data_IF_143088416673
#
_entry.id   IF_143088416673
#
_cell.length_a   1.000
_cell.length_b   1.000
_cell.length_c   1.000
_cell.angle_alpha   90.00
_cell.angle_beta   90.00
_cell.angle_gamma   90.00
#
_symmetry.space_group_name_H-M   'P 1'
#
loop_
_entity.id
_entity.type
_entity.pdbx_description
1 polymer ?
#
# COMPACT_ATOMS: atom_id res chain seq x y z
N UNK A 1 4.48 14.50 1.55
CA UNK A 1 3.42 14.47 0.03
C UNK A 1 2.21 13.77 0.81
N UNK A 2 1.25 14.45 0.64
CA UNK A 2 -0.05 14.25 1.29
C UNK A 2 -1.26 14.09 -0.37
N UNK A 3 -1.78 12.97 -0.46
CA UNK A 3 -2.93 13.16 -1.41
C UNK A 3 -4.10 12.52 -0.95
N UNK A 4 -5.37 13.30 -0.93
CA UNK A 4 -6.73 12.84 -0.24
C UNK A 4 -7.39 12.67 -1.74
N UNK A 5 -7.53 11.50 -1.64
CA UNK A 5 -8.67 10.69 -2.41
C UNK A 5 -10.05 11.09 -2.55
N UNK A 6 -11.48 10.68 -3.10
CA UNK A 6 -12.60 11.38 -2.96
C UNK A 6 -13.91 10.06 -2.20
N UNK A 7 -15.06 9.65 -2.18
CA UNK A 7 -15.50 9.38 -1.27
C UNK A 7 -16.65 8.56 -2.64
N UNK A 8 -15.66 8.15 -3.23
CA UNK A 8 -15.92 7.11 -4.58
C UNK A 8 -14.59 5.64 -5.01
N UNK A 9 -15.02 4.89 -5.10
CA UNK A 9 -13.87 3.74 -5.84
C UNK A 9 -12.87 4.51 -6.33
N UNK A 10 -11.36 3.97 -6.17
CA UNK A 10 -10.81 4.60 -6.96
C UNK A 10 -9.63 3.77 -7.65
N UNK A 11 -8.74 4.05 -8.53
CA UNK A 11 -7.32 3.61 -8.61
C UNK A 11 -5.76 4.14 -8.41
N UNK A 12 -5.01 4.05 -7.58
CA UNK A 12 -4.04 4.70 -7.20
C UNK A 12 -3.09 3.65 -7.47
N UNK A 13 -1.61 4.28 -8.35
CA UNK A 13 -0.31 4.07 -8.78
C UNK A 13 0.98 4.83 -7.87
N UNK A 14 1.89 4.12 -7.48
CA UNK A 14 3.10 4.59 -6.98
C UNK A 14 3.95 3.92 -8.07
N UNK A 15 5.16 4.79 -8.29
CA UNK A 15 5.57 4.15 -9.01
C UNK A 15 7.02 4.86 -9.13
N UNK A 16 8.19 4.42 -9.58
CA UNK A 16 9.13 4.85 -10.04
C UNK A 16 9.56 5.86 -11.54
N UNK A 17 9.78 7.38 -11.83
CA UNK A 17 10.23 7.36 -12.84
C UNK A 17 11.36 7.95 -13.09
N UNK A 18 12.80 7.06 -13.16
CA UNK A 18 14.24 7.45 -12.48
C UNK A 18 13.86 7.47 -11.54
N UNK A 19 14.76 8.65 -10.79
CA UNK A 19 14.80 8.87 -9.52
C UNK A 19 13.39 9.59 -8.64
N UNK A 20 12.44 9.99 -9.50
CA UNK A 20 11.61 11.05 -9.29
C UNK A 20 10.27 9.84 -8.97
N UNK A 21 9.63 10.19 -7.67
CA UNK A 21 8.37 9.75 -7.83
C UNK A 21 6.90 10.08 -8.99
N UNK A 22 6.06 8.71 -8.71
CA UNK A 22 5.40 9.24 -9.94
C UNK A 22 4.04 8.49 -9.10
N UNK A 23 3.15 9.67 -8.78
CA UNK A 23 1.97 9.25 -8.45
C UNK A 23 0.77 9.02 -9.53
N UNK A 24 0.03 8.63 -9.48
CA UNK A 24 -1.18 8.46 -10.81
C UNK A 24 -2.65 7.65 -9.69
N UNK A 25 -3.18 8.66 -10.07
CA UNK A 25 -5.16 8.02 -9.47
C UNK A 25 -5.35 7.96 -11.09
N UNK A 26 -6.16 7.17 -11.48
CA UNK A 26 -6.67 7.11 -12.84
C UNK A 26 -8.09 8.23 -13.11
N UNK A 27 -9.22 7.90 -11.85
CA UNK A 27 -10.04 9.06 -11.64
C UNK A 27 -9.67 10.28 -11.84
N UNK A 28 -10.13 10.95 -12.98
CA UNK A 28 -9.56 12.63 -13.69
C UNK A 28 -8.33 12.78 -14.09
N UNK A 29 -7.65 11.46 -14.27
CA UNK A 29 -6.25 11.32 -15.11
C UNK A 29 -5.12 12.23 -14.40
N UNK A 30 -5.03 11.86 -12.56
CA UNK A 30 -4.22 13.08 -12.31
C UNK A 30 -2.81 12.61 -11.77
N UNK A 31 -1.54 12.92 -12.63
CA UNK A 31 -0.81 12.43 -12.25
C UNK A 31 0.26 13.69 -11.63
N UNK A 32 1.11 13.32 -10.39
CA UNK A 32 1.71 13.76 -9.93
C UNK A 32 3.37 13.37 -9.73
N UNK A 33 4.51 13.82 -10.87
CA UNK A 33 5.89 13.46 -10.71
C UNK A 33 6.81 14.32 -10.04
N UNK A 34 7.14 13.97 -8.98
CA UNK A 34 8.03 14.76 -7.84
C UNK A 34 9.27 14.13 -7.47
N UNK A 35 10.23 15.22 -7.35
CA UNK A 35 11.54 14.64 -6.53
C UNK A 35 11.86 14.83 -5.28
N UNK A 36 12.71 14.63 -4.12
CA UNK A 36 13.04 15.21 -2.98
C UNK A 36 11.27 14.57 -1.91
N UNK A 37 10.41 14.04 -2.46
CA UNK A 37 9.40 13.19 -1.46
C UNK A 37 9.45 12.19 -0.81
N UNK A 38 10.02 12.21 0.59
CA UNK A 38 10.51 11.09 1.41
C UNK A 38 9.48 10.35 1.78
N UNK A 39 7.82 10.88 2.13
CA UNK A 39 7.17 9.95 3.24
C UNK A 39 5.76 10.47 1.57
N UNK A 40 4.86 9.62 1.46
CA UNK A 40 3.40 9.51 0.88
C UNK A 40 2.13 9.25 1.55
N UNK A 41 1.88 10.36 2.31
CA UNK A 41 0.08 9.42 2.72
C UNK A 41 -0.79 10.05 1.79
N UNK A 42 -1.62 8.64 1.57
CA UNK A 42 -2.38 8.32 0.81
C UNK A 42 -3.57 8.45 1.75
N UNK A 43 -5.00 9.31 1.76
CA UNK A 43 -6.15 9.13 2.40
C UNK A 43 -7.19 8.52 1.77
N UNK A 44 -7.48 7.30 1.60
CA UNK A 44 -7.97 6.82 0.18
C UNK A 44 -9.80 6.89 0.12
N UNK A 45 -10.30 7.30 1.74
CA UNK A 45 -12.03 7.70 2.06
C UNK A 45 -12.24 6.77 1.75
N UNK A 46 -14.01 6.72 0.81
CA UNK A 46 -14.64 6.32 1.01
C UNK A 46 -14.54 5.21 -0.97
N UNK A 47 -14.99 3.78 -0.81
CA UNK A 47 -15.56 3.04 -2.17
C UNK A 47 -14.41 2.30 -2.10
N UNK A 48 -14.55 1.02 -2.62
CA UNK A 48 -13.89 -0.05 -2.70
C UNK A 48 -12.93 0.57 -3.63
N UNK A 49 -11.30 0.99 -3.14
CA UNK A 49 -10.15 1.22 -3.73
C UNK A 49 -8.89 0.19 -3.67
N UNK A 50 -8.41 0.67 -4.75
CA UNK A 50 -7.10 -0.25 -5.56
C UNK A 50 -6.11 1.07 -5.67
N UNK A 51 -4.95 0.31 -4.46
CA UNK A 51 -3.76 1.46 -4.25
C UNK A 51 -2.59 0.32 -4.57
N UNK A 52 -1.94 0.53 -5.45
CA UNK A 52 -0.76 -0.25 -6.18
C UNK A 52 0.72 0.53 -6.03
N UNK A 53 1.56 -0.21 -4.90
CA UNK A 53 3.03 0.52 -4.58
C UNK A 53 3.67 -0.67 -5.24
N UNK A 54 4.42 -0.01 -5.97
CA UNK A 54 5.72 -0.55 -6.84
C UNK A 54 7.09 -0.26 -6.08
N UNK A 55 7.75 -1.12 -6.68
CA UNK A 55 9.35 -0.46 -5.97
C UNK A 55 9.32 0.77 -6.35
N UNK A 56 9.55 1.24 -5.62
CA UNK A 56 10.23 2.89 -5.73
C UNK A 56 12.08 3.25 -5.71
N UNK A 57 12.74 2.19 -5.39
CA UNK A 57 14.15 2.30 -5.46
C UNK A 57 14.63 2.64 -6.10
N UNK A 58 15.85 3.31 -6.11
CA UNK A 58 15.94 4.84 -6.91
C UNK A 58 15.04 6.33 -6.74
N UNK A 59 14.14 6.46 -5.95
CA UNK A 59 13.39 7.26 -5.81
C UNK A 59 14.03 7.67 -4.41
N UNK A 60 13.58 8.99 -3.38
CA UNK A 60 13.97 9.60 -2.07
C UNK A 60 12.74 8.95 -1.51
N UNK A 61 11.93 8.20 -1.42
CA UNK A 61 10.24 7.69 -1.36
C UNK A 61 10.60 6.47 -0.34
N UNK A 62 10.94 6.56 1.27
CA UNK A 62 11.32 5.73 2.09
C UNK A 62 10.09 5.23 2.55
N UNK A 63 9.00 5.88 2.65
CA UNK A 63 7.54 5.58 3.34
C UNK A 63 5.98 5.82 2.24
N UNK A 64 5.39 5.06 2.60
CA UNK A 64 4.24 5.21 2.26
C UNK A 64 3.19 4.98 3.22
N UNK A 65 2.30 5.68 3.16
CA UNK A 65 1.11 5.51 4.47
C UNK A 65 -0.08 5.35 3.52
N UNK A 66 -1.29 4.40 3.48
CA UNK A 66 -2.67 4.28 2.69
C UNK A 66 -3.22 3.49 3.95
N UNK A 67 -4.45 5.28 3.84
CA UNK A 67 -4.96 5.36 5.17
C UNK A 67 -6.24 5.23 4.17
N UNK A 68 -6.65 3.71 5.12
CA UNK A 68 -8.33 3.52 4.58
C UNK A 68 -9.38 3.71 5.56
N UNK A 69 -9.33 5.00 6.22
CA UNK A 69 -10.52 5.68 6.86
C UNK A 69 -11.37 6.21 5.45
N UNK A 70 -12.67 6.12 5.86
CA UNK A 70 -13.98 6.18 5.61
C UNK A 70 -13.54 7.80 5.88
N UNK A 71 -13.37 8.99 6.65
CA UNK A 71 -13.51 10.05 6.93
C UNK A 71 -11.56 10.88 7.12
N UNK A 72 -11.47 11.95 6.48
CA UNK A 72 -9.90 12.47 7.02
C UNK A 72 -9.74 12.62 8.60
N UNK A 73 -8.58 11.98 9.14
CA UNK A 73 -8.57 11.95 10.70
C UNK A 73 -9.51 11.18 11.17
N UNK A 74 -10.49 10.41 10.70
CA UNK A 74 -11.40 9.38 11.24
C UNK A 74 -10.09 8.14 11.70
N UNK A 75 -10.60 7.35 12.52
CA UNK A 75 -9.95 5.89 12.97
C UNK A 75 -10.63 4.64 12.57
N UNK A 76 -12.02 4.95 11.51
CA UNK A 76 -12.42 3.46 11.34
C UNK A 76 -12.14 3.48 9.69
N UNK A 77 -12.19 2.53 9.68
CA UNK A 77 -12.26 2.01 7.91
C UNK A 77 -13.68 2.73 7.28
N UNK A 78 -13.89 2.75 6.01
CA UNK A 78 -15.24 2.90 5.20
C UNK A 78 -16.19 2.07 4.75
N UNK A 79 -15.88 0.56 5.32
CA UNK A 79 -16.52 -0.30 5.51
C UNK A 79 -16.83 -1.25 3.70
N UNK A 80 -15.76 -0.31 3.22
CA UNK A 80 -15.87 -0.89 2.03
C UNK A 80 -14.80 -1.93 1.36
N UNK A 81 -14.61 -2.73 0.67
CA UNK A 81 -13.43 -3.59 -0.04
C UNK A 81 -12.41 -3.18 -0.38
N UNK A 82 -11.40 -2.54 0.43
CA UNK A 82 -10.06 -2.46 -0.07
C UNK A 82 -8.93 -3.02 -0.96
N UNK A 83 -8.33 -3.06 -1.59
CA UNK A 83 -7.01 -3.57 -2.07
C UNK A 83 -5.65 -2.72 -1.97
N UNK A 84 -4.79 -3.26 -1.61
CA UNK A 84 -3.09 -2.61 -1.58
C UNK A 84 -2.94 -3.70 -1.97
N UNK A 85 -2.09 -3.55 -2.77
CA UNK A 85 -1.11 -4.15 -4.00
C UNK A 85 0.32 -3.71 -3.66
N UNK A 86 1.13 -4.40 -3.00
CA UNK A 86 2.43 -4.10 -2.47
C UNK A 86 3.69 -4.85 -3.91
N UNK A 87 3.92 -4.71 -4.94
CA UNK A 87 5.20 -5.16 -5.50
C UNK A 87 6.32 -4.93 -5.18
N UNK A 88 7.54 -5.92 -5.03
CA UNK A 88 8.68 -6.42 -4.40
C UNK A 88 9.68 -6.15 -6.12
N UNK A 89 10.97 -5.81 -6.00
CA UNK A 89 11.52 -6.01 -7.14
C UNK A 89 11.69 -7.42 -7.91
N UNK A 90 12.22 -7.47 -9.16
CA UNK A 90 13.04 -8.98 -9.76
C UNK A 90 14.18 -9.49 -8.64
N UNK A 91 14.35 -8.91 -7.74
CA UNK A 91 15.78 -9.33 -6.80
C UNK A 91 15.21 -10.30 -5.63
N UNK A 92 15.98 -10.70 -4.98
CA UNK A 92 15.57 -11.76 -3.72
C UNK A 92 15.24 -10.27 -2.63
N UNK A 93 13.60 -10.83 -2.09
CA UNK A 93 13.41 -9.89 -1.67
C UNK A 93 13.11 -11.02 -0.34
N UNK A 94 13.26 -9.86 1.27
CA UNK A 94 13.37 -10.40 2.50
C UNK A 94 12.27 -9.48 3.10
N UNK A 95 10.63 -9.95 3.07
CA UNK A 95 9.55 -9.30 3.41
C UNK A 95 8.70 -9.95 4.14
N UNK A 96 8.54 -8.79 5.08
CA UNK A 96 7.95 -8.98 6.52
C UNK A 96 6.58 -8.19 6.73
N UNK A 97 5.27 -8.92 7.04
CA UNK A 97 4.44 -8.40 7.24
C UNK A 97 3.36 -8.50 8.54
N UNK A 98 3.73 -7.29 9.38
CA UNK A 98 3.24 -7.38 10.76
C UNK A 98 2.56 -6.02 11.06
N UNK A 99 1.78 -6.03 12.25
CA UNK A 99 0.84 -5.14 12.60
C UNK A 99 -0.06 -5.70 13.42
N UNK A 100 -0.72 -4.65 13.86
CA UNK A 100 -2.92 -4.87 15.09
C UNK A 100 -3.20 -4.53 14.39
N UNK A 101 -4.43 -4.44 15.15
CA UNK A 101 -5.69 -3.55 14.63
C UNK A 101 -6.03 -2.27 13.93
N UNK A 102 -4.73 -1.56 13.97
CA UNK A 102 -4.94 0.01 13.79
C UNK A 102 -3.52 -0.08 12.71
N UNK A 103 -2.46 -0.86 12.32
CA UNK A 103 -1.45 -0.93 11.29
C UNK A 103 -1.01 -1.95 10.94
N UNK A 104 -1.22 -2.55 9.49
CA UNK A 104 -0.49 -3.16 9.12
C UNK A 104 0.95 -2.68 8.10
N UNK A 105 1.57 -3.09 8.46
CA UNK A 105 3.00 -2.82 7.63
C UNK A 105 3.85 -3.70 6.85
N UNK A 106 4.32 -3.47 5.67
CA UNK A 106 5.29 -4.34 4.68
C UNK A 106 6.27 -3.51 4.49
N UNK A 107 7.33 -4.07 5.96
CA UNK A 107 8.95 -3.92 5.77
C UNK A 107 10.03 -4.48 4.43
N UNK A 108 10.92 -4.26 4.53
CA UNK A 108 11.68 -5.04 3.48
C UNK A 108 11.65 -5.04 2.46
N UNK A 109 11.05 -3.92 1.80
CA UNK A 109 10.94 -3.41 0.83
C UNK A 109 10.98 -2.03 0.29
N UNK A 110 11.62 -1.40 -0.67
CA UNK A 110 11.78 0.25 -0.76
C UNK A 110 10.76 0.75 -1.89
N UNK A 111 9.72 1.76 -1.25
CA UNK A 111 9.15 1.54 0.35
C UNK A 111 8.36 1.13 1.40
N UNK A 112 9.03 1.59 2.41
CA UNK A 112 7.98 0.35 3.70
C UNK A 112 6.60 1.05 3.71
N UNK A 113 5.59 0.30 3.63
CA UNK A 113 4.34 0.62 3.12
C UNK A 113 3.58 0.46 4.54
N UNK A 114 2.72 1.21 4.98
CA UNK A 114 1.63 1.00 6.21
C UNK A 114 0.91 1.16 6.06
N UNK A 115 -0.52 0.36 6.25
CA UNK A 115 -1.66 0.69 5.93
C UNK A 115 -2.10 0.54 7.19
N UNK A 116 -3.09 1.93 7.38
CA UNK A 116 -3.80 2.82 8.44
C UNK A 116 -5.60 1.77 8.56
N UNK A 117 -6.20 1.44 9.03
CA UNK A 117 -7.56 1.58 9.57
C UNK A 117 -7.96 0.67 8.49
N UNK A 118 -7.08 -0.40 8.29
CA UNK A 118 -7.63 -1.52 7.94
C UNK A 118 -8.71 -2.06 8.35
N UNK A 119 -10.14 -3.14 7.44
CA UNK A 119 -10.84 -3.77 7.60
C UNK A 119 -11.03 -5.24 7.42
N UNK A 120 -11.84 -6.05 8.05
CA UNK A 120 -11.40 -7.81 7.88
C UNK A 120 -11.73 -7.72 6.59
N UNK A 121 -12.36 -7.14 5.59
CA UNK A 121 -13.00 -6.93 4.10
C UNK A 121 -12.00 -7.00 3.26
N UNK A 122 -10.95 -5.70 3.37
CA UNK A 122 -9.71 -5.44 3.08
C UNK A 122 -8.74 -6.16 2.37
N UNK A 123 -8.11 -6.49 1.42
CA UNK A 123 -7.35 -6.92 0.93
C UNK A 123 -5.61 -6.45 0.82
N UNK A 124 -4.36 -7.12 1.87
CA UNK A 124 -3.16 -7.27 0.99
C UNK A 124 -2.70 -7.96 0.18
N UNK A 125 -2.10 -7.62 -1.17
CA UNK A 125 -1.56 -8.48 -2.12
C UNK A 125 -0.29 -8.19 -1.62
N UNK A 126 0.95 -9.24 -1.57
CA UNK A 126 2.38 -9.10 -2.45
C UNK A 126 2.56 -9.70 -3.36
N UNK A 127 3.45 -9.19 -3.90
CA UNK A 127 3.32 -9.52 -5.28
C UNK A 127 5.44 -10.00 -5.17
N UNK A 128 5.61 -10.89 -4.65
CA UNK A 128 7.57 -11.04 -4.54
C UNK A 128 7.85 -11.06 -6.33
N UNK A 129 7.39 -10.95 -7.30
CA UNK A 129 7.87 -11.06 -8.57
C UNK A 129 8.64 -12.17 -8.86
N UNK A 130 9.93 -11.63 -9.45
CA UNK A 130 11.19 -12.47 -9.48
C UNK A 130 12.17 -12.30 -8.33
N UNK A 131 13.13 -13.55 -8.03
CA UNK A 131 13.57 -13.39 -7.22
C UNK A 131 13.66 -14.97 -6.58
N UNK A 132 14.70 -14.97 -5.23
CA UNK A 132 14.42 -16.03 -4.41
C UNK A 132 13.98 -15.31 -2.86
N UNK A 133 12.89 -15.33 -2.82
CA UNK A 133 12.19 -14.42 -2.06
C UNK A 133 11.31 -15.00 -0.83
N UNK A 134 11.49 -14.26 0.59
CA UNK A 134 10.84 -14.74 1.75
C UNK A 134 9.93 -13.58 2.02
N UNK A 135 8.46 -14.11 3.21
CA UNK A 135 7.36 -13.82 3.16
C UNK A 135 7.07 -14.12 4.26
N UNK A 136 7.29 -13.25 5.61
CA UNK A 136 7.22 -13.49 6.72
C UNK A 136 5.51 -12.82 7.27
N UNK A 137 4.85 -13.60 8.37
CA UNK A 137 3.57 -12.63 8.45
C UNK A 137 4.06 -12.78 10.48
N UNK A 138 4.90 -13.33 11.14
CA UNK A 138 5.02 -13.01 12.46
C UNK A 138 5.01 -11.93 13.30
N UNK A 139 3.54 -11.81 13.91
CA UNK A 139 3.34 -10.57 14.54
C UNK A 139 2.54 -9.64 14.03
N UNK A 140 1.78 -10.46 12.62
CA UNK A 140 0.41 -9.78 12.24
C UNK A 140 -1.01 -10.00 13.02
N UNK A 141 -1.23 -9.24 13.17
CA UNK A 141 -2.70 -9.69 14.05
C UNK A 141 -3.61 -10.66 13.14
N UNK A 142 -4.67 -11.65 14.04
CA UNK A 142 -5.51 -12.43 13.17
C UNK A 142 -6.75 -11.42 12.90
N UNK A 143 -6.93 -11.05 11.47
CA UNK A 143 -8.48 -10.91 11.29
C UNK A 143 -8.44 -9.73 11.11
N UNK A 144 -7.39 -8.80 10.35
CA UNK A 144 -7.06 -7.26 10.88
C UNK A 144 -7.10 -7.34 9.23
N UNK A 145 -6.78 -8.24 8.54
CA UNK A 145 -6.94 -7.87 6.81
C UNK A 145 -7.10 -9.63 6.50
N UNK A 146 -7.38 -9.43 5.17
CA UNK A 146 -6.86 -10.63 4.59
C UNK A 146 -5.19 -10.08 3.31
N UNK A 147 -4.84 -11.53 3.24
CA UNK A 147 -3.46 -11.65 3.07
C UNK A 147 -3.07 -12.35 1.94
N UNK A 148 -2.41 -12.14 0.57
CA UNK A 148 -2.16 -12.98 -0.31
C UNK A 148 -0.71 -12.98 -0.48
N UNK A 149 0.43 -13.85 -1.07
CA UNK A 149 1.61 -13.93 -1.54
C UNK A 149 1.48 -14.45 -3.53
N UNK A 150 1.44 -13.37 -4.07
CA UNK A 150 1.45 -13.97 -5.65
C UNK A 150 0.19 -14.41 -6.03
N UNK A 151 -0.63 -13.90 -5.54
CA UNK A 151 -2.24 -14.33 -5.23
C UNK A 151 -2.84 -15.46 -4.66
N UNK A 152 -1.99 -16.12 -4.54
CA UNK A 152 -2.11 -16.95 -3.08
C UNK A 152 -2.63 -16.71 -1.97
N UNK A 153 -3.88 -16.70 -1.01
CA UNK A 153 -4.40 -16.39 0.03
C UNK A 153 -3.66 -17.30 0.95
N UNK A 154 -3.29 -16.58 1.82
CA UNK A 154 -2.48 -17.01 3.35
C UNK A 154 -3.38 -16.90 4.33
N UNK A 155 -3.74 -18.02 5.04
CA UNK A 155 -4.75 -18.22 6.41
C UNK A 155 -4.51 -17.62 7.36
#
# INVERSE_FOLDING_TARGET
MVFNGANVAEQVQLSANGSRLKFFRTQGNITMDTAGVERVDFNALGGADLVTVNDLSGTDVTSVNVDLAGTLGGAAGDSAADRVVVNATNGNDAIDVSGDAQIVKVSGLAPTTELLHSEANDRLDVNTLGGTDSVGFAGLAAGVIQHAVDGVLIP
#
